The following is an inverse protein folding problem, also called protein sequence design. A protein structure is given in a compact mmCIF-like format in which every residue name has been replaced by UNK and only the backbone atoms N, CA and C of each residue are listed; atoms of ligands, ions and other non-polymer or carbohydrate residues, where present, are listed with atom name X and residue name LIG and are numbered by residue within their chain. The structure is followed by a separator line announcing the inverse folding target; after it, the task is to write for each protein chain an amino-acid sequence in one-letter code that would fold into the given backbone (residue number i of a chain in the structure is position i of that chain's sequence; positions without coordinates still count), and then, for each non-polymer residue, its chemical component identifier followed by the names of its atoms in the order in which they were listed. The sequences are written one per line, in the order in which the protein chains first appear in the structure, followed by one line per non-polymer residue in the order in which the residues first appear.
data_IF_677413252449
#
_entry.id   IF_677413252449
#
_cell.length_a   1.000
_cell.length_b   1.000
_cell.length_c   1.000
_cell.angle_alpha   90.00
_cell.angle_beta   90.00
_cell.angle_gamma   90.00
#
_symmetry.space_group_name_H-M   'P 1'
#
loop_
_entity.id
_entity.type
_entity.pdbx_description
1 polymer ?
#
# COMPACT_ATOMS: atom_id res chain seq x y z
N UNK A 1 11.83 -20.69 -12.63
CA UNK A 1 11.47 -19.27 -12.80
C UNK A 1 10.19 -19.61 -13.26
N UNK A 2 8.94 -18.95 -12.84
CA UNK A 2 7.15 -19.24 -12.87
C UNK A 2 6.77 -18.20 -13.06
N UNK A 3 6.01 -17.68 -14.30
CA UNK A 3 5.01 -16.10 -14.45
C UNK A 3 3.71 -16.50 -13.75
N UNK A 4 3.17 -15.58 -12.92
CA UNK A 4 1.76 -15.55 -12.42
C UNK A 4 1.42 -14.11 -12.87
N UNK A 5 0.03 -14.32 -13.17
CA UNK A 5 -1.10 -13.28 -13.05
C UNK A 5 -1.67 -12.87 -11.79
N UNK A 6 -1.42 -11.67 -10.98
CA UNK A 6 -1.65 -11.62 -9.76
C UNK A 6 -2.81 -10.57 -10.11
N UNK A 7 -4.27 -10.77 -9.50
CA UNK A 7 -5.29 -9.72 -10.03
C UNK A 7 -4.89 -8.84 -8.86
N UNK A 8 -5.09 -7.40 -8.73
CA UNK A 8 -5.47 -6.48 -7.74
C UNK A 8 -6.74 -6.43 -7.79
N UNK A 9 -7.13 -6.95 -6.21
CA UNK A 9 -8.61 -6.60 -5.68
C UNK A 9 -8.98 -5.08 -5.62
N UNK A 10 -9.47 -4.30 -6.03
CA UNK A 10 -10.16 -2.74 -6.24
C UNK A 10 -11.77 -2.53 -6.93
N UNK A 11 -11.61 -2.35 -5.69
CA UNK A 11 -13.68 -1.70 -6.18
C UNK A 11 -13.80 -0.83 -7.39
N UNK A 12 -14.62 -0.52 -8.03
CA UNK A 12 -14.25 0.28 -9.28
C UNK A 12 -13.90 1.91 -9.24
N UNK A 13 -14.54 2.48 -7.61
CA UNK A 13 -14.24 3.72 -8.09
C UNK A 13 -13.05 4.57 -7.42
N UNK A 14 -12.07 3.36 -6.56
CA UNK A 14 -10.83 3.76 -6.12
C UNK A 14 -9.70 3.68 -6.98
N UNK A 15 -8.93 4.05 -6.46
CA UNK A 15 -7.07 4.61 -7.33
C UNK A 15 -6.36 3.88 -6.07
N UNK A 16 -5.30 3.29 -6.82
CA UNK A 16 -4.17 2.44 -6.10
C UNK A 16 -3.02 2.91 -6.47
N UNK A 17 -2.07 3.24 -6.06
CA UNK A 17 -0.17 2.84 -6.45
C UNK A 17 0.42 1.92 -5.71
N UNK A 18 1.19 1.22 -6.83
CA UNK A 18 2.23 0.22 -6.23
C UNK A 18 3.46 0.18 -6.80
N UNK A 19 4.44 0.31 -6.15
CA UNK A 19 5.70 0.92 -6.22
C UNK A 19 6.85 -0.01 -5.22
N UNK A 20 7.72 -0.27 -5.34
CA UNK A 20 9.01 -0.69 -4.93
C UNK A 20 9.84 0.46 -3.80
N UNK A 21 10.09 -0.29 -2.91
CA UNK A 21 10.93 0.73 -1.98
C UNK A 21 12.03 -0.55 -0.85
N UNK A 22 12.43 0.24 0.08
CA UNK A 22 13.34 -1.28 0.88
C UNK A 22 13.22 -0.21 2.05
N UNK A 23 13.60 -1.06 3.60
CA UNK A 23 13.79 -0.60 4.67
C UNK A 23 12.53 -0.17 5.64
N UNK A 24 12.26 -1.01 6.60
CA UNK A 24 11.19 -0.60 7.30
C UNK A 24 10.49 0.48 8.13
N UNK A 25 11.35 1.50 7.59
CA UNK A 25 10.95 2.81 8.02
C UNK A 25 9.99 3.56 6.60
N UNK A 26 10.15 2.98 5.61
CA UNK A 26 9.22 3.12 4.51
C UNK A 26 7.28 3.28 5.25
N UNK A 27 7.10 2.20 5.77
CA UNK A 27 5.60 2.46 6.22
C UNK A 27 5.14 3.99 7.47
N UNK A 28 6.08 4.21 7.60
CA UNK A 28 5.88 5.79 8.39
C UNK A 28 5.99 6.81 7.82
N UNK A 29 7.47 7.04 7.11
CA UNK A 29 7.62 8.24 6.09
C UNK A 29 6.51 8.23 4.88
N UNK A 30 6.04 7.56 4.38
CA UNK A 30 5.36 7.07 3.51
C UNK A 30 3.85 7.36 4.11
N UNK A 31 3.30 7.11 4.84
CA UNK A 31 1.98 7.85 5.85
C UNK A 31 2.24 9.25 6.66
N UNK A 32 3.18 9.38 6.54
CA UNK A 32 3.46 10.96 6.91
C UNK A 32 3.42 11.77 5.57
N UNK A 33 4.52 11.68 4.73
CA UNK A 33 4.47 11.92 3.27
C UNK A 33 3.04 12.17 2.98
N UNK A 34 1.61 10.85 2.95
CA UNK A 34 0.62 11.29 2.48
C UNK A 34 -0.01 12.08 3.51
N UNK A 35 -0.31 12.07 4.58
CA UNK A 35 -1.01 12.92 5.65
C UNK A 35 -0.70 14.70 5.47
N UNK A 36 1.08 14.51 5.03
CA UNK A 36 1.02 16.17 5.22
C UNK A 36 0.90 16.71 3.40
N UNK A 37 0.73 15.94 2.83
CA UNK A 37 0.15 16.33 0.86
C UNK A 37 -0.95 16.44 0.95
N UNK A 38 -1.81 15.74 1.68
CA UNK A 38 -3.49 15.88 1.36
C UNK A 38 -3.97 16.23 3.11
N UNK A 39 -4.57 17.30 3.32
CA UNK A 39 -5.60 17.15 4.75
C UNK A 39 -6.55 16.32 4.57
N UNK A 40 -6.95 15.51 5.84
CA UNK A 40 -7.98 14.64 5.66
C UNK A 40 -8.13 13.63 4.51
N UNK A 41 -6.87 13.06 3.93
CA UNK A 41 -6.60 11.76 3.23
C UNK A 41 -7.03 10.72 4.12
N UNK A 42 -7.78 10.10 3.12
CA UNK A 42 -8.06 8.91 3.78
C UNK A 42 -7.39 7.48 2.58
N UNK A 43 -6.46 6.65 3.20
CA UNK A 43 -5.53 5.69 2.62
C UNK A 43 -5.57 4.63 3.12
N UNK A 44 -4.84 3.43 2.80
CA UNK A 44 -3.94 2.24 3.13
C UNK A 44 -3.09 1.84 2.41
N UNK A 45 -2.30 1.16 3.48
CA UNK A 45 -0.85 1.30 2.75
C UNK A 45 -0.69 -0.28 3.50
N UNK A 46 0.33 -1.00 2.76
CA UNK A 46 0.76 -2.03 2.57
C UNK A 46 1.85 -2.44 2.08
N UNK A 47 2.97 -2.55 2.69
CA UNK A 47 4.33 -3.44 2.23
C UNK A 47 5.29 -4.50 3.07
N UNK A 48 5.73 -5.18 1.54
CA UNK A 48 6.17 -6.63 1.97
C UNK A 48 7.77 -6.19 2.56
N UNK A 49 8.33 -6.67 3.98
CA UNK A 49 9.16 -6.74 4.45
C UNK A 49 9.98 -8.33 3.54
N UNK A 50 11.07 -7.85 2.97
CA UNK A 50 11.46 -9.01 2.46
C UNK A 50 12.58 -9.53 3.06
N UNK A 51 12.94 -9.43 4.67
CA UNK A 51 13.73 -9.84 5.12
C UNK A 51 13.34 -10.05 7.24
N UNK A 52 14.20 -10.92 7.51
CA UNK A 52 14.07 -11.25 9.03
C UNK A 52 12.50 -11.95 9.48
N UNK A 53 10.87 -11.36 9.84
CA UNK A 53 10.12 -11.90 9.82
C UNK A 53 9.04 -12.62 8.54
N UNK A 54 9.77 -11.10 7.54
CA UNK A 54 8.82 -11.05 6.06
C UNK A 54 7.38 -10.74 6.43
N UNK A 55 6.92 -9.84 7.07
CA UNK A 55 5.48 -9.53 7.46
C UNK A 55 4.91 -8.14 6.53
N UNK A 56 4.05 -8.17 6.41
CA UNK A 56 3.30 -7.27 5.57
C UNK A 56 3.13 -6.49 6.31
N UNK A 57 3.70 -5.10 6.40
CA UNK A 57 3.40 -3.88 7.46
C UNK A 57 2.64 -2.97 6.89
N UNK A 58 1.75 -2.38 7.61
CA UNK A 58 0.54 -1.08 7.20
C UNK A 58 0.39 -0.21 8.05
N UNK A 59 -0.38 0.63 7.30
CA UNK A 59 -0.36 2.03 8.07
C UNK A 59 -1.85 2.22 7.68
N UNK A 60 -1.76 3.45 7.63
CA UNK A 60 -3.34 4.26 7.03
C UNK A 60 -4.33 5.06 7.58
N UNK A 61 -5.35 5.68 7.35
CA UNK A 61 -6.45 6.60 8.35
C UNK A 61 -7.64 5.97 7.39
N UNK A 62 -8.26 5.06 6.93
CA UNK A 62 -9.09 4.30 6.62
C UNK A 62 -8.99 2.57 7.06
N UNK A 63 -9.29 1.78 7.35
CA UNK A 63 -9.48 0.67 7.64
C UNK A 63 -9.82 -0.15 6.60
N UNK A 64 -11.14 0.24 6.02
CA UNK A 64 -11.35 -0.56 4.30
C UNK A 64 -9.76 -0.55 3.79
N UNK A 65 -9.58 0.80 3.84
CA UNK A 65 -8.26 0.63 2.64
C UNK A 65 -7.12 -0.03 3.00
N UNK A 66 -6.86 -0.11 4.52
CA UNK A 66 -5.60 -0.68 5.05
C UNK A 66 -5.93 -2.36 4.70
N UNK A 67 -7.26 -2.75 5.01
CA UNK A 67 -7.92 -4.18 5.09
C UNK A 67 -7.12 -4.48 3.32
N UNK A 68 -7.52 -3.62 2.86
CA UNK A 68 -7.20 -3.98 0.73
C UNK A 68 -5.79 -3.62 0.65
N UNK A 69 -5.26 -2.67 1.02
CA UNK A 69 -4.23 -3.11 0.53
C UNK A 69 -2.92 -3.79 1.39
N UNK A 70 -3.30 -4.57 2.55
CA UNK A 70 -3.03 -5.92 3.33
C UNK A 70 -3.45 -6.96 2.14
N UNK A 71 -4.22 -7.44 1.96
CA UNK A 71 -4.97 -8.25 1.08
C UNK A 71 -4.35 -8.61 -0.27
N UNK A 72 -4.02 -6.96 -0.77
CA UNK A 72 -3.65 -7.50 -1.72
C UNK A 72 -2.32 -7.31 -2.17
N UNK A 73 -1.25 -6.96 -0.91
CA UNK A 73 0.20 -7.19 -0.73
C UNK A 73 0.56 -8.97 -0.49
N UNK A 74 -0.37 -9.15 0.46
CA UNK A 74 -0.17 -10.75 0.43
C UNK A 74 -0.31 -11.34 -0.81
N UNK A 75 -1.16 -10.85 -1.90
CA UNK A 75 -1.39 -11.56 -2.68
C UNK A 75 -0.71 -11.54 -3.91
N UNK A 76 0.42 -10.60 -3.68
CA UNK A 76 1.60 -10.21 -4.62
C UNK A 76 2.63 -10.84 -4.15
N UNK A 77 2.56 -10.93 -2.75
CA UNK A 77 4.03 -11.64 -2.07
C UNK A 77 5.26 -11.62 -2.71
N UNK A 78 5.50 -10.27 -3.09
CA UNK A 78 6.89 -10.25 -3.43
C UNK A 78 7.47 -8.68 -2.70
N UNK A 79 8.91 -9.51 -2.62
CA UNK A 79 9.49 -8.63 -1.28
C UNK A 79 9.57 -7.17 -1.58
N UNK A 80 9.15 -6.34 -0.76
CA UNK A 80 9.94 -4.71 -1.12
C UNK A 80 9.14 -4.24 -1.73
N UNK A 81 7.66 -4.74 -2.60
CA UNK A 81 6.90 -4.21 -3.13
C UNK A 81 5.81 -3.27 -1.48
N UNK A 82 5.04 -2.42 -2.14
CA UNK A 82 4.63 -1.60 -1.20
C UNK A 82 3.24 -1.15 -2.21
N UNK A 83 1.75 -1.50 -1.73
CA UNK A 83 0.39 -1.00 -2.21
C UNK A 83 -0.07 0.30 -1.36
N UNK A 84 -0.82 1.18 -1.86
CA UNK A 84 -1.37 2.38 -1.41
C UNK A 84 -2.82 2.12 -1.86
N UNK A 85 -3.86 2.00 -1.10
CA UNK A 85 -5.06 2.60 -1.65
C UNK A 85 -5.54 3.90 -1.70
N UNK A 86 -6.38 4.49 -2.14
CA UNK A 86 -6.69 5.89 -2.17
C UNK A 86 -7.95 6.08 -2.21
N UNK A 87 -8.76 6.57 -1.11
CA UNK A 87 -9.90 6.76 -1.39
C UNK A 87 -10.13 8.68 -1.44
N UNK A 88 -11.15 9.37 -1.70
CA UNK A 88 -11.44 10.75 -1.83
C UNK A 88 -10.44 11.50 -2.70
N UNK A 89 -9.62 10.93 -2.69
CA UNK A 89 -7.84 11.69 -3.23
C UNK A 89 -7.07 10.90 -4.63
N UNK A 90 -6.56 11.66 -5.44
CA UNK A 90 -6.45 11.22 -6.60
C UNK A 90 -4.75 11.15 -6.40
N UNK A 91 -4.07 9.66 -7.28
CA UNK A 91 -2.57 9.57 -7.79
C UNK A 91 -1.83 11.12 -7.81
N UNK A 92 -2.32 11.77 -8.76
CA UNK A 92 -1.89 13.42 -8.99
C UNK A 92 -1.53 14.34 -7.08
N UNK A 93 -2.39 14.00 -6.09
CA UNK A 93 -2.62 14.81 -5.50
C UNK A 93 -1.01 14.42 -4.34
N UNK A 94 -0.37 13.73 -4.74
CA UNK A 94 0.78 12.95 -3.56
C UNK A 94 1.87 12.05 -4.24
#
# INVERSE_FOLDING_TARGET
MELKIVKIEKPEELNFILGQAHFIKTVEDIHEALITAVPGIQFGLGFCESSGPRLVRYTGTDEEMIGLAVKNADALSAGHVFIIFLKNVFPINV
#
